data_IF_747909589639
#
_entry.id   IF_747909589639
#
_cell.length_a   1.000
_cell.length_b   1.000
_cell.length_c   1.000
_cell.angle_alpha   90.00
_cell.angle_beta   90.00
_cell.angle_gamma   90.00
#
_symmetry.space_group_name_H-M   'P 1'
#
loop_
_entity.id
_entity.type
_entity.pdbx_description
1 polymer ?
#
# COMPACT_ATOMS: atom_id res chain seq x y z
N UNK A 1 -1.96 -17.44 -8.05
CA UNK A 1 -2.05 -17.35 -9.68
C UNK A 1 -0.56 -16.80 -10.77
N UNK A 2 -0.99 -17.40 -11.44
CA UNK A 2 0.33 -17.28 -12.33
C UNK A 2 0.72 -16.17 -12.85
N UNK A 3 0.18 -15.31 -12.62
CA UNK A 3 0.03 -13.53 -13.16
C UNK A 3 0.52 -12.77 -12.02
N UNK A 4 1.10 -13.43 -10.81
CA UNK A 4 2.38 -12.82 -10.06
C UNK A 4 3.44 -12.46 -10.90
N UNK A 5 3.99 -11.09 -10.69
CA UNK A 5 5.08 -10.87 -11.27
C UNK A 5 6.48 -11.95 -11.10
N UNK A 6 7.43 -11.76 -11.67
CA UNK A 6 8.99 -12.36 -11.51
C UNK A 6 9.72 -12.13 -11.21
N UNK A 7 9.83 -10.88 -11.72
CA UNK A 7 10.97 -9.87 -11.93
C UNK A 7 10.87 -8.58 -11.46
N UNK A 8 11.17 -7.28 -10.46
CA UNK A 8 11.21 -6.30 -10.00
C UNK A 8 11.09 -4.93 -10.97
N UNK A 9 11.50 -5.61 -12.43
CA UNK A 9 11.26 -4.76 -13.56
C UNK A 9 9.60 -4.08 -13.48
N UNK A 10 9.03 -5.38 -13.60
CA UNK A 10 7.50 -5.99 -13.69
C UNK A 10 6.55 -4.20 -12.93
N UNK A 11 7.17 -4.71 -11.91
CA UNK A 11 6.33 -3.52 -10.85
C UNK A 11 7.19 -1.96 -11.16
N UNK A 12 7.52 -1.68 -11.83
CA UNK A 12 8.36 -0.30 -12.05
C UNK A 12 7.81 0.28 -12.94
N UNK A 13 7.93 1.77 -13.12
CA UNK A 13 7.30 2.10 -14.25
C UNK A 13 5.98 3.17 -14.00
N UNK A 14 5.27 3.19 -13.18
CA UNK A 14 3.91 3.75 -12.83
C UNK A 14 2.81 3.35 -13.89
N UNK A 15 3.00 2.95 -14.91
CA UNK A 15 1.84 2.66 -15.71
C UNK A 15 0.91 1.69 -15.43
N UNK A 16 0.13 1.19 -15.51
CA UNK A 16 -1.66 0.47 -15.64
C UNK A 16 -1.00 -0.83 -15.27
N UNK A 17 -0.10 -1.06 -16.23
CA UNK A 17 0.25 -2.52 -16.58
C UNK A 17 0.84 -2.40 -15.05
N UNK A 18 2.17 -1.94 -14.46
CA UNK A 18 2.70 -1.87 -13.03
C UNK A 18 2.30 -1.65 -12.28
N UNK A 19 1.21 -1.04 -11.91
CA UNK A 19 0.58 -1.11 -10.64
C UNK A 19 -0.10 -2.58 -10.92
N UNK A 20 -0.45 -2.85 -11.53
CA UNK A 20 -1.51 -3.86 -11.65
C UNK A 20 -0.37 -4.99 -11.23
N UNK A 21 0.35 -4.97 -11.75
CA UNK A 21 2.00 -6.10 -11.40
C UNK A 21 1.99 -5.64 -9.90
N UNK A 22 2.02 -4.69 -9.70
CA UNK A 22 2.35 -4.58 -7.59
C UNK A 22 0.96 -4.97 -7.09
N UNK A 23 -0.24 -5.11 -7.18
CA UNK A 23 -1.03 -5.28 -6.74
C UNK A 23 -1.38 -6.46 -6.91
N UNK A 24 -0.94 -7.39 -7.73
CA UNK A 24 -0.75 -9.19 -7.75
C UNK A 24 0.25 -9.42 -6.98
N UNK A 25 1.41 -8.47 -6.55
CA UNK A 25 2.49 -8.91 -6.33
C UNK A 25 2.28 -9.19 -4.73
N UNK A 26 1.58 -7.85 -4.21
CA UNK A 26 1.15 -7.47 -2.76
C UNK A 26 -0.22 -8.85 -2.32
N UNK A 27 -1.05 -8.97 -3.48
CA UNK A 27 -1.74 -10.09 -3.47
C UNK A 27 -1.45 -11.50 -2.74
N UNK A 28 -0.09 -11.53 -3.85
CA UNK A 28 0.75 -13.09 -3.42
C UNK A 28 1.12 -12.70 -2.25
N UNK A 29 2.29 -11.49 -2.04
CA UNK A 29 2.61 -11.99 -0.48
C UNK A 29 1.71 -12.15 0.86
N UNK A 30 0.47 -11.35 0.82
CA UNK A 30 -0.29 -11.78 1.91
C UNK A 30 -1.02 -12.66 1.70
N UNK A 31 -1.13 -13.91 0.63
CA UNK A 31 -1.62 -15.44 0.55
C UNK A 31 -0.33 -16.28 0.49
N UNK A 32 1.23 -15.37 1.33
CA UNK A 32 2.06 -16.57 1.33
C UNK A 32 2.40 -17.11 -0.14
N UNK A 33 2.22 -16.49 -0.96
CA UNK A 33 2.49 -17.59 -2.58
C UNK A 33 3.19 -16.58 -3.50
N UNK A 34 3.72 -15.71 -2.86
CA UNK A 34 5.13 -14.96 -3.96
C UNK A 34 5.83 -16.03 -4.14
N UNK A 35 6.76 -15.69 -5.02
CA UNK A 35 7.85 -16.62 -5.82
C UNK A 35 8.75 -16.28 -4.47
N UNK A 36 9.68 -17.01 -4.21
CA UNK A 36 10.67 -16.82 -3.42
C UNK A 36 11.83 -15.97 -4.02
N UNK A 37 11.94 -16.34 -5.45
CA UNK A 37 13.27 -15.46 -5.69
C UNK A 37 12.56 -13.91 -5.80
N UNK A 38 11.57 -13.85 -6.44
CA UNK A 38 11.00 -12.62 -6.61
C UNK A 38 10.91 -11.64 -5.16
N UNK A 39 10.60 -12.26 -4.19
CA UNK A 39 11.12 -11.51 -2.55
C UNK A 39 12.32 -10.72 -2.38
N UNK A 40 13.11 -12.11 -2.54
CA UNK A 40 14.66 -11.48 -2.00
C UNK A 40 14.62 -10.47 -3.24
N UNK A 41 14.47 -10.70 -4.18
CA UNK A 41 15.09 -9.94 -4.93
C UNK A 41 14.11 -8.41 -4.72
N UNK A 42 13.07 -8.22 -4.33
CA UNK A 42 12.47 -6.57 -4.14
C UNK A 42 13.49 -6.94 -2.62
N UNK A 43 13.34 -7.41 -1.74
CA UNK A 43 14.24 -7.50 -0.82
C UNK A 43 15.89 -6.33 -0.95
N UNK A 44 16.27 -7.02 -1.85
CA UNK A 44 17.53 -6.27 -2.01
C UNK A 44 17.19 -4.93 -2.59
N UNK A 45 16.31 -5.20 -3.84
CA UNK A 45 16.66 -3.97 -4.46
C UNK A 45 15.93 -2.44 -3.58
N UNK A 46 15.09 -2.89 -2.52
CA UNK A 46 14.84 -1.83 -1.80
C UNK A 46 15.56 -1.11 -0.84
N UNK A 47 16.56 -1.86 -1.14
CA UNK A 47 17.77 -1.17 -0.16
C UNK A 47 18.46 0.15 -0.98
N UNK A 48 17.89 0.34 -2.05
CA UNK A 48 18.49 1.10 -3.03
C UNK A 48 17.52 2.12 -3.20
N UNK A 49 16.10 2.19 -2.68
CA UNK A 49 15.19 3.43 -2.50
C UNK A 49 14.86 3.52 -1.17
N UNK A 50 15.15 5.15 -0.82
CA UNK A 50 14.90 5.67 0.34
C UNK A 50 13.60 6.31 -0.31
N UNK A 51 12.99 5.77 0.58
CA UNK A 51 11.24 6.47 0.43
C UNK A 51 10.52 6.50 1.79
N UNK A 52 10.64 8.09 2.02
CA UNK A 52 9.93 8.55 3.38
C UNK A 52 8.57 7.22 3.49
N UNK A 53 8.13 6.84 4.56
CA UNK A 53 7.19 5.97 4.96
C UNK A 53 6.39 7.10 6.27
N UNK A 54 5.38 7.27 5.93
CA UNK A 54 4.86 7.76 7.21
C UNK A 54 3.10 7.07 7.16
N UNK A 55 3.71 6.73 8.97
CA UNK A 55 2.42 5.98 9.47
C UNK A 55 1.23 6.92 9.99
N UNK A 56 0.04 6.77 10.02
CA UNK A 56 -1.19 7.08 10.73
C UNK A 56 -1.83 6.16 11.10
N UNK A 57 -2.50 6.58 12.68
CA UNK A 57 -3.01 5.69 12.95
C UNK A 57 -4.29 6.46 13.96
N UNK A 58 -5.35 5.55 13.75
CA UNK A 58 -6.56 6.56 14.84
C UNK A 58 -7.63 5.34 15.20
N UNK A 59 -8.51 5.63 15.96
CA UNK A 59 -9.16 4.41 16.36
C UNK A 59 -10.35 4.74 15.47
N UNK A 60 -10.87 6.01 14.85
CA UNK A 60 -12.38 6.25 14.26
C UNK A 60 -11.59 6.11 12.77
N UNK A 61 -12.77 4.71 11.99
CA UNK A 61 -12.24 4.72 10.69
C UNK A 61 -12.96 5.79 9.97
N UNK A 62 -13.90 6.58 9.86
CA UNK A 62 -14.47 7.60 8.95
C UNK A 62 -13.34 9.04 9.11
N UNK A 63 -13.16 9.23 10.62
CA UNK A 63 -12.14 10.30 10.63
C UNK A 63 -11.06 10.13 10.02
N UNK A 64 -10.54 9.36 10.39
CA UNK A 64 -9.00 9.03 9.68
C UNK A 64 -9.22 8.53 8.77
N UNK A 65 -10.06 8.17 7.64
CA UNK A 65 -9.84 8.03 6.44
C UNK A 65 -9.80 9.46 5.70
N UNK A 66 -10.53 10.32 6.46
CA UNK A 66 -10.89 11.94 6.03
C UNK A 66 -9.50 12.42 6.26
N UNK A 67 -8.69 11.98 6.79
CA UNK A 67 -7.28 12.65 7.65
C UNK A 67 -6.66 12.48 6.08
N UNK A 68 -6.46 11.19 5.98
CA UNK A 68 -5.24 10.51 4.92
C UNK A 68 -5.81 10.97 3.82
N UNK A 69 -6.79 11.20 3.01
CA UNK A 69 -7.30 11.77 2.10
C UNK A 69 -7.12 13.56 1.84
N UNK A 70 -7.37 13.99 2.90
CA UNK A 70 -7.21 15.73 2.82
C UNK A 70 -5.66 15.54 2.79
N UNK A 71 -4.90 14.42 3.52
CA UNK A 71 -3.53 15.15 3.87
C UNK A 71 -2.66 14.85 2.34
N UNK A 72 -2.86 13.42 1.46
CA UNK A 72 -2.91 12.79 0.10
C UNK A 72 -2.96 14.37 -1.25
N UNK A 73 -4.63 15.19 -0.45
CA UNK A 73 -5.17 16.46 -1.65
C UNK A 73 -4.26 17.24 -1.60
N UNK A 74 -3.74 17.54 -0.06
CA UNK A 74 -2.98 18.69 0.36
C UNK A 74 -1.39 18.18 -0.43
N UNK A 75 -0.72 17.34 -0.13
CA UNK A 75 0.24 17.40 -0.84
C UNK A 75 0.69 16.97 -2.62
N UNK A 76 -0.69 16.59 -2.99
CA UNK A 76 -0.52 16.93 -4.58
C UNK A 76 -0.88 18.40 -4.88
N UNK A 77 -1.73 19.22 -4.00
CA UNK A 77 -1.78 20.56 -4.43
C UNK A 77 -0.39 21.24 -4.69
N UNK A 78 -0.09 21.00 -3.16
CA UNK A 78 1.42 21.40 -2.30
C UNK A 78 2.65 21.45 -4.15
N UNK A 79 2.51 19.80 -4.39
CA UNK A 79 3.33 19.50 -5.38
C UNK A 79 3.02 19.13 -6.50
N UNK A 80 2.17 20.32 -7.05
CA UNK A 80 1.37 20.22 -8.31
C UNK A 80 1.60 18.80 -9.08
N UNK A 81 0.93 17.50 -8.16
CA UNK A 81 0.63 16.31 -9.12
C UNK A 81 2.39 15.86 -9.10
N UNK A 82 3.39 16.41 -8.75
CA UNK A 82 4.35 15.60 -9.41
C UNK A 82 5.02 14.34 -8.50
N UNK A 83 4.27 14.37 -7.05
CA UNK A 83 4.88 13.42 -6.82
C UNK A 83 3.70 11.97 -6.52
N UNK A 84 4.54 10.72 -6.77
CA UNK A 84 3.45 9.83 -6.64
C UNK A 84 3.31 8.66 -5.40
N UNK A 85 2.20 8.50 -4.72
CA UNK A 85 2.17 8.44 -3.51
C UNK A 85 1.31 7.10 -3.34
N UNK A 86 1.67 6.43 -2.47
CA UNK A 86 1.37 4.99 -2.41
C UNK A 86 0.12 5.09 -0.71
N UNK A 87 -0.52 4.59 -0.71
CA UNK A 87 -1.13 4.06 0.09
C UNK A 87 -1.42 2.57 0.94
N UNK A 88 -0.97 2.66 2.00
CA UNK A 88 -1.44 0.96 2.33
C UNK A 88 -2.23 1.02 3.39
N UNK A 89 -3.29 0.61 3.23
CA UNK A 89 -4.23 0.35 4.60
C UNK A 89 -4.22 -0.64 4.91
N UNK A 90 -4.55 -1.07 6.35
CA UNK A 90 -4.36 -1.79 6.95
C UNK A 90 -5.43 -2.03 7.98
N UNK A 91 -6.36 -2.82 7.83
CA UNK A 91 -8.25 -3.34 8.05
C UNK A 91 -8.17 -4.47 8.60
N UNK A 92 -8.43 -4.15 9.82
CA UNK A 92 -8.79 -5.12 11.06
C UNK A 92 -9.69 -6.00 10.71
N UNK A 93 -10.56 -5.25 10.14
CA UNK A 93 -11.89 -6.08 9.85
C UNK A 93 -12.00 -6.69 8.98
N UNK A 94 -11.03 -6.65 7.79
CA UNK A 94 -10.94 -7.58 6.33
C UNK A 94 -10.62 -8.62 6.89
N UNK A 95 -11.12 -9.87 6.33
CA UNK A 95 -10.45 -10.80 6.43
C UNK A 95 -9.64 -11.52 4.86
N UNK A 96 -8.92 -12.21 5.15
CA UNK A 96 -7.58 -12.80 4.31
C UNK A 96 -8.43 -13.53 2.65
N UNK A 97 -9.41 -12.77 2.45
CA UNK A 97 -10.01 -13.81 1.75
C UNK A 97 -10.20 -13.28 0.37
N UNK A 98 -8.87 -12.43 -0.34
CA UNK A 98 -8.96 -11.58 -1.28
C UNK A 98 -10.52 -10.82 -2.13
N UNK A 99 -11.70 -11.04 -1.51
CA UNK A 99 -12.85 -10.16 -1.32
C UNK A 99 -12.21 -8.70 -0.75
N UNK A 100 -13.81 -7.70 -1.84
CA UNK A 100 -13.89 -6.99 -1.42
C UNK A 100 -12.65 -5.65 -1.64
N UNK A 101 -12.26 -5.42 -2.77
CA UNK A 101 -11.48 -4.13 -2.96
C UNK A 101 -12.77 -3.29 -3.23
N UNK A 102 -13.76 -3.36 -3.44
CA UNK A 102 -14.76 -2.27 -3.85
C UNK A 102 -14.57 -0.68 -3.26
N UNK A 103 -13.98 -1.03 -1.82
CA UNK A 103 -14.42 -0.07 -0.70
C UNK A 103 -12.85 1.00 -1.07
N UNK A 104 -12.14 -0.19 -1.62
CA UNK A 104 -10.56 0.72 -2.34
C UNK A 104 -10.51 1.28 -3.12
N UNK A 105 -11.36 0.51 -3.83
CA UNK A 105 -11.59 1.67 -5.78
C UNK A 105 -12.44 3.01 -5.13
N UNK A 106 -13.35 2.84 -4.44
CA UNK A 106 -14.19 3.89 -4.53
C UNK A 106 -13.42 4.96 -3.46
N UNK A 107 -12.24 4.73 -2.49
CA UNK A 107 -11.45 5.63 -2.45
C UNK A 107 -10.34 6.13 -3.46
N UNK A 108 -9.81 5.20 -4.40
CA UNK A 108 -8.97 5.69 -4.96
C UNK A 108 -9.58 6.26 -5.67
N UNK A 109 -10.93 6.38 -6.61
CA UNK A 109 -11.78 7.32 -7.24
C UNK A 109 -11.43 8.78 -7.01
N UNK A 110 -11.98 8.21 -5.64
CA UNK A 110 -12.22 9.84 -4.96
C UNK A 110 -10.73 10.79 -5.06
N UNK A 111 -9.58 10.50 -4.53
CA UNK A 111 -8.61 10.87 -4.62
C UNK A 111 -7.51 11.08 -5.61
N UNK A 112 -7.56 10.05 -6.39
CA UNK A 112 -6.87 10.38 -7.80
C UNK A 112 -7.58 9.52 -8.50
N UNK A 113 -8.61 11.02 -9.31
CA UNK A 113 -9.13 10.95 -10.35
C UNK A 113 -7.80 10.31 -11.60
N UNK A 114 -8.93 9.66 -12.80
CA UNK A 114 -7.74 9.04 -13.63
C UNK A 114 -7.71 10.04 -14.30
N UNK A 115 -8.24 11.25 -15.02
CA UNK A 115 -8.17 12.53 -15.58
C UNK A 115 -6.85 12.78 -15.99
N UNK A 116 -6.20 13.05 -14.66
CA UNK A 116 -4.90 13.32 -13.98
C UNK A 116 -3.66 12.39 -14.10
N UNK A 117 -4.13 11.47 -14.56
CA UNK A 117 -3.08 10.11 -14.70
C UNK A 117 -2.80 9.57 -13.32
N UNK A 118 -2.05 8.91 -13.06
CA UNK A 118 -2.24 7.78 -11.68
C UNK A 118 -1.02 8.59 -11.03
N UNK A 119 -1.55 8.75 -9.71
CA UNK A 119 -0.95 9.45 -8.55
C UNK A 119 -0.58 9.18 -7.46
N UNK A 120 -1.88 8.00 -7.36
CA UNK A 120 -1.80 7.50 -6.26
C UNK A 120 -1.89 6.30 -5.83
N UNK A 121 -1.46 5.07 -5.77
CA UNK A 121 -1.29 4.07 -5.53
C UNK A 121 -2.49 3.54 -4.16
N UNK A 122 -3.07 2.57 -4.10
CA UNK A 122 -4.28 2.43 -2.60
C UNK A 122 -4.20 0.89 -2.87
N UNK A 123 -3.86 0.72 -1.52
CA UNK A 123 -3.79 -0.98 -1.12
C UNK A 123 -4.44 -1.18 -0.23
N UNK A 124 -5.11 -1.91 0.43
CA UNK A 124 -5.58 -2.64 1.83
C UNK A 124 -4.41 -3.89 1.94
N UNK A 125 -4.57 -4.05 3.22
CA UNK A 125 -4.41 -5.30 4.04
C UNK A 125 -4.95 -5.79 4.87
N UNK A 126 -5.35 -7.08 4.86
CA UNK A 126 -6.26 -7.75 6.04
C UNK A 126 -5.11 -7.77 7.28
N UNK A 127 -5.76 -7.77 8.43
CA UNK A 127 -5.00 -8.80 9.48
C UNK A 127 -4.94 -10.08 9.84
N UNK A 128 -4.09 -10.88 10.17
CA UNK A 128 -4.23 -12.31 10.69
C UNK A 128 -5.26 -12.53 11.26
N UNK A 129 -5.21 -11.76 12.15
CA UNK A 129 -6.31 -12.65 12.87
C UNK A 129 -7.12 -11.19 13.84
N UNK A 130 -7.95 -11.30 14.55
CA UNK A 130 -8.99 -10.46 14.73
C UNK A 130 -8.38 -9.30 15.23
N UNK A 131 -8.19 -8.15 14.26
CA UNK A 131 -7.90 -6.71 14.90
C UNK A 131 -6.52 -6.09 15.79
N UNK A 132 -6.16 -7.37 16.49
CA UNK A 132 -4.80 -6.49 17.02
C UNK A 132 -3.51 -7.22 16.45
N UNK A 133 -3.09 -7.87 15.01
CA UNK A 133 -2.41 -8.07 14.75
C UNK A 133 -1.74 -6.97 13.22
N UNK A 134 -0.60 -6.59 13.32
CA UNK A 134 -0.08 -5.89 11.83
C UNK A 134 0.00 -7.56 10.85
N UNK A 135 -0.42 -7.49 10.04
CA UNK A 135 -0.09 -7.73 8.64
C UNK A 135 1.57 -8.50 8.20
N UNK A 136 1.43 -9.55 8.34
CA UNK A 136 3.13 -10.11 8.60
C UNK A 136 3.79 -9.82 6.94
N UNK A 137 3.00 -9.55 6.22
CA UNK A 137 3.45 -8.97 5.27
C UNK A 137 3.77 -7.83 4.86
N UNK A 138 2.99 -6.91 5.82
CA UNK A 138 3.82 -5.59 5.50
C UNK A 138 5.21 -5.06 5.07
N UNK A 139 6.73 -5.57 6.31
CA UNK A 139 7.42 -5.48 5.37
C UNK A 139 7.69 -5.39 4.15
N UNK A 140 7.25 -6.68 3.61
CA UNK A 140 7.77 -7.06 1.63
C UNK A 140 6.95 -6.39 0.75
N UNK A 141 5.65 -5.77 1.60
CA UNK A 141 4.70 -4.75 0.56
C UNK A 141 5.72 -3.36 0.79
N UNK A 142 5.78 -3.19 1.81
CA UNK A 142 6.69 -2.36 1.81
C UNK A 142 7.91 -2.13 0.86
N UNK A 143 8.72 -3.36 1.03
CA UNK A 143 9.69 -3.17 -0.17
C UNK A 143 9.93 -3.44 -1.13
N UNK A 144 8.20 -4.08 -1.44
CA UNK A 144 7.59 -3.90 -3.44
C UNK A 144 7.73 -2.53 -3.34
N UNK A 145 6.39 -1.66 -2.63
CA UNK A 145 6.24 -0.75 -2.84
C UNK A 145 7.44 0.68 -3.25
N UNK A 146 8.70 0.49 -2.42
CA UNK A 146 9.43 1.59 -2.55
C UNK A 146 10.33 1.06 -3.79
N UNK A 147 10.41 -0.13 -4.17
CA UNK A 147 10.91 -0.51 -5.55
C UNK A 147 10.23 -0.12 -6.60
N UNK A 148 8.92 0.02 -6.73
CA UNK A 148 8.13 0.62 -7.60
C UNK A 148 8.62 2.17 -7.61
N UNK A 149 9.06 2.71 -7.07
CA UNK A 149 9.22 4.11 -7.34
C UNK A 149 8.48 4.99 -6.72
N UNK A 150 7.55 5.19 -5.43
CA UNK A 150 6.93 5.64 -5.14
C UNK A 150 7.89 6.40 -4.35
N UNK A 151 7.03 7.98 -4.70
CA UNK A 151 7.72 9.09 -3.61
C UNK A 151 7.55 9.00 -2.29
N UNK A 152 6.26 8.61 -2.08
CA UNK A 152 6.03 8.45 -0.45
C UNK A 152 5.21 7.35 -0.55
N UNK A 153 5.28 6.85 0.79
CA UNK A 153 4.35 5.98 1.11
C UNK A 153 3.87 6.12 2.44
N UNK A 154 2.62 6.21 2.56
CA UNK A 154 1.45 6.54 3.79
C UNK A 154 0.77 4.96 3.83
N UNK A 155 1.18 4.47 5.52
CA UNK A 155 0.98 3.32 6.15
C UNK A 155 -0.13 3.97 7.18
N UNK A 156 -1.82 3.83 7.09
CA UNK A 156 -2.35 3.90 7.74
C UNK A 156 -3.34 2.73 8.11
N UNK A 157 -4.10 2.68 9.53
CA UNK A 157 -4.57 1.92 10.36
C UNK A 157 -5.35 2.10 10.81
N UNK A 158 -6.74 1.42 11.02
CA UNK A 158 -7.92 1.26 11.86
C UNK A 158 -8.52 0.99 12.63
N UNK A 159 -8.99 1.28 13.54
CA UNK A 159 -9.85 0.32 14.31
C UNK A 159 -8.96 -0.52 15.27
N UNK A 160 -7.67 0.06 15.29
CA UNK A 160 -7.00 -1.13 16.39
C UNK A 160 -6.97 -0.80 17.80
N UNK A 161 -7.06 0.12 18.09
CA UNK A 161 -7.11 0.59 19.35
C UNK A 161 -5.58 0.60 19.95
N UNK A 162 -5.04 0.52 21.19
CA UNK A 162 -3.96 1.09 21.85
C UNK A 162 -2.66 0.00 21.53
N UNK A 163 -2.97 -0.83 20.42
CA UNK A 163 -2.08 -1.72 20.30
C UNK A 163 -0.84 -0.57 18.97
N UNK A 164 -1.41 0.14 18.45
CA UNK A 164 -0.65 0.62 17.36
C UNK A 164 0.59 0.85 17.02
N UNK A 165 0.92 1.15 18.33
CA UNK A 165 2.24 2.09 18.25
C UNK A 165 3.37 1.17 17.76
N UNK A 166 3.10 0.07 17.38
CA UNK A 166 3.59 -1.05 16.86
C UNK A 166 3.73 -0.67 15.35
N UNK A 167 3.13 0.32 14.74
CA UNK A 167 3.46 0.85 13.14
C UNK A 167 4.52 1.78 13.18
N UNK A 168 5.69 1.34 13.39
CA UNK A 168 7.19 1.79 12.83
C UNK A 168 7.35 1.86 11.94
N UNK A 169 7.93 2.81 10.85
CA UNK A 169 8.28 2.58 9.39
C UNK A 169 9.86 2.49 9.69
N UNK A 170 10.62 1.73 9.05
CA UNK A 170 12.02 2.15 9.13
C UNK A 170 12.76 2.12 8.02
#
# INVERSE_FOLDING_TARGET
>A
SGYAPKAVKEIQGHDEMAWRKLAQLITALENEKADQKMVEAVRKESLNHKVPVLGITGTGGAGKSSLTDELVRRIRLDQGDALRIAVISIDPSRRKSGGALLGDRIRMNAISPWSSGQRVFMRSLATRDFGSEISAALPDVLAATKCAGFDLIIVETSGIGQGDAAIVPH
#
